data_IF_644579662268
#
_entry.id   IF_644579662268
#
_cell.length_a   1.000
_cell.length_b   1.000
_cell.length_c   1.000
_cell.angle_alpha   90.00
_cell.angle_beta   90.00
_cell.angle_gamma   90.00
#
_symmetry.space_group_name_H-M   'P 1'
#
loop_
_entity.id
_entity.type
_entity.pdbx_description
1 polymer ?
#
# COMPACT_ATOMS: atom_id res chain seq x y z
N UNK A 1 23.51 -6.77 -34.21
CA UNK A 1 23.34 -6.29 -33.06
C UNK A 1 23.16 -7.76 -31.91
N UNK A 2 24.61 -7.99 -31.12
CA UNK A 2 24.76 -9.15 -30.82
C UNK A 2 23.76 -9.94 -29.40
N UNK A 3 23.66 -11.35 -29.96
CA UNK A 3 22.77 -11.94 -29.18
C UNK A 3 22.75 -12.09 -27.77
N UNK A 4 24.11 -11.69 -26.94
CA UNK A 4 24.49 -11.28 -25.90
C UNK A 4 23.85 -10.15 -25.28
N UNK A 5 23.77 -8.66 -26.33
CA UNK A 5 23.26 -7.50 -26.06
C UNK A 5 21.84 -7.73 -25.50
N UNK A 6 20.90 -8.65 -26.43
CA UNK A 6 19.63 -8.73 -26.47
C UNK A 6 19.09 -9.73 -24.84
N UNK A 7 19.88 -10.57 -24.43
CA UNK A 7 19.74 -11.31 -23.67
C UNK A 7 19.76 -10.37 -22.28
N UNK A 8 20.96 -9.81 -21.89
CA UNK A 8 20.91 -8.67 -21.15
C UNK A 8 19.56 -7.77 -20.95
N UNK A 9 19.39 -6.96 -22.03
CA UNK A 9 18.24 -6.76 -22.72
C UNK A 9 17.07 -6.95 -21.92
N UNK A 10 16.57 -8.50 -21.61
CA UNK A 10 15.48 -9.21 -21.22
C UNK A 10 15.85 -9.44 -19.78
N UNK A 11 17.06 -10.01 -19.32
CA UNK A 11 16.81 -9.98 -17.89
C UNK A 11 17.33 -8.80 -17.44
N UNK A 12 17.23 -7.42 -17.51
CA UNK A 12 17.87 -6.18 -16.75
C UNK A 12 15.87 -5.78 -17.12
N UNK A 13 15.19 -6.20 -17.76
CA UNK A 13 13.74 -6.15 -18.20
C UNK A 13 13.25 -6.60 -16.82
N UNK A 14 13.37 -7.96 -17.14
CA UNK A 14 12.64 -8.79 -15.77
C UNK A 14 12.65 -8.52 -14.30
N UNK A 15 14.29 -8.35 -14.39
CA UNK A 15 14.75 -7.76 -12.92
C UNK A 15 13.93 -6.41 -12.63
N UNK A 16 14.09 -5.20 -13.47
CA UNK A 16 13.10 -4.05 -13.39
C UNK A 16 11.73 -4.31 -12.95
N UNK A 17 11.17 -5.22 -13.59
CA UNK A 17 9.58 -5.79 -13.52
C UNK A 17 9.52 -6.05 -12.31
N UNK A 18 10.62 -7.43 -11.88
CA UNK A 18 10.32 -7.73 -10.40
C UNK A 18 10.39 -6.70 -9.63
N UNK A 19 11.52 -6.24 -9.45
CA UNK A 19 11.50 -4.97 -8.55
C UNK A 19 10.34 -3.98 -8.15
N UNK A 20 9.95 -3.74 -9.22
CA UNK A 20 8.80 -2.94 -9.42
C UNK A 20 7.62 -3.34 -8.87
N UNK A 21 7.22 -4.33 -9.13
CA UNK A 21 6.21 -5.54 -8.81
C UNK A 21 6.65 -5.87 -6.80
N UNK A 22 7.30 -6.02 -6.37
CA UNK A 22 8.04 -5.89 -5.52
C UNK A 22 7.26 -4.39 -4.45
N UNK A 23 7.98 -3.51 -5.18
CA UNK A 23 8.07 -2.34 -4.67
C UNK A 23 6.84 -1.69 -4.56
N UNK A 24 5.86 -2.36 -5.76
CA UNK A 24 4.11 -1.95 -5.16
C UNK A 24 3.63 -2.68 -4.39
N UNK A 25 3.97 -4.25 -3.97
CA UNK A 25 3.36 -4.90 -3.25
C UNK A 25 4.07 -4.50 -1.56
N UNK A 26 5.14 -4.64 -1.03
CA UNK A 26 5.50 -3.74 0.12
C UNK A 26 5.05 -2.54 0.39
N UNK A 27 5.30 -1.67 -0.18
CA UNK A 27 3.89 -0.55 -0.42
C UNK A 27 2.64 -0.49 0.55
N UNK A 28 2.11 -1.52 -0.48
CA UNK A 28 0.44 -1.88 -0.52
C UNK A 28 0.50 -2.28 1.21
N UNK A 29 1.09 -3.35 1.17
CA UNK A 29 1.43 -4.08 2.56
C UNK A 29 1.64 -3.50 3.71
N UNK A 30 2.55 -2.41 3.77
CA UNK A 30 2.52 -1.48 4.52
C UNK A 30 1.48 -0.05 4.78
N UNK A 31 0.95 -0.16 4.10
CA UNK A 31 0.03 1.06 4.01
C UNK A 31 -1.06 0.28 4.34
N UNK A 32 -1.44 -0.77 3.80
CA UNK A 32 -2.69 -1.55 4.73
C UNK A 32 -2.56 -1.93 5.51
N UNK A 33 -1.58 -2.45 6.29
CA UNK A 33 -1.32 -3.13 7.41
C UNK A 33 -1.84 -2.19 8.68
N UNK A 34 -0.77 -0.31 8.47
CA UNK A 34 -1.41 0.75 8.82
C UNK A 34 -2.78 1.32 8.99
N UNK A 35 -3.66 0.84 7.91
CA UNK A 35 -4.88 1.66 7.29
C UNK A 35 -5.93 0.72 8.36
N UNK A 36 -5.76 -0.33 8.53
CA UNK A 36 -6.49 -1.27 8.81
C UNK A 36 -6.43 -1.60 10.74
N UNK A 37 -5.27 -1.12 11.00
CA UNK A 37 -4.23 -0.89 12.69
C UNK A 37 -5.61 0.07 13.77
N UNK A 38 -7.06 -0.98 13.98
CA UNK A 38 -8.08 0.36 15.41
C UNK A 38 -7.05 1.20 16.15
N UNK A 39 -7.97 2.28 15.72
CA UNK A 39 -7.37 2.99 16.66
C UNK A 39 -8.56 4.27 17.19
N UNK A 40 -8.60 4.45 18.23
CA UNK A 40 -9.45 4.49 19.16
C UNK A 40 -9.41 6.32 18.62
N UNK A 41 -10.24 6.86 18.00
CA UNK A 41 -10.87 8.26 17.32
C UNK A 41 -12.44 9.05 18.35
N UNK A 42 -12.36 8.66 19.53
CA UNK A 42 -13.01 8.79 20.52
C UNK A 42 -12.16 10.00 20.91
N UNK A 43 -13.14 11.37 21.14
CA UNK A 43 -12.76 12.97 20.69
C UNK A 43 -12.23 13.70 19.71
N UNK A 44 -11.80 13.07 18.75
CA UNK A 44 -10.98 13.82 17.43
C UNK A 44 -12.41 14.19 16.62
N UNK A 45 -12.87 15.69 16.84
CA UNK A 45 -13.72 16.35 15.91
C UNK A 45 -13.52 16.87 14.55
N UNK A 46 -12.26 16.77 14.21
CA UNK A 46 -11.39 16.79 13.35
C UNK A 46 -10.26 15.96 12.68
N UNK A 47 -9.64 15.35 13.45
CA UNK A 47 -8.41 14.59 13.39
C UNK A 47 -9.03 12.99 12.97
N UNK A 48 -10.21 12.52 13.46
CA UNK A 48 -11.06 11.48 12.36
C UNK A 48 -10.66 10.98 11.62
N UNK A 49 -11.75 12.81 10.72
CA UNK A 49 -12.02 12.13 9.32
C UNK A 49 -10.83 12.85 8.44
N UNK A 50 -9.90 13.61 8.94
CA UNK A 50 -8.68 13.94 8.12
C UNK A 50 -7.68 12.65 7.99
N UNK A 51 -7.67 12.16 9.28
CA UNK A 51 -6.67 10.73 9.50
C UNK A 51 -7.71 9.62 8.43
N UNK A 52 -9.09 9.87 8.55
CA UNK A 52 -9.39 8.59 7.70
C UNK A 52 -9.14 9.28 6.05
N UNK A 53 -9.10 9.94 5.44
CA UNK A 53 -9.30 10.66 4.20
C UNK A 53 -7.66 10.24 3.69
N UNK A 54 -6.95 10.80 4.91
CA UNK A 54 -5.17 10.35 4.46
C UNK A 54 -4.73 8.75 4.13
N UNK A 55 -5.27 7.87 5.57
CA UNK A 55 -5.30 6.12 4.97
C UNK A 55 -6.39 6.00 3.92
N UNK A 56 -7.16 6.41 3.57
CA UNK A 56 -7.89 6.26 2.12
C UNK A 56 -7.39 6.45 1.01
N UNK A 57 -6.58 8.00 1.05
CA UNK A 57 -5.70 8.51 -0.02
C UNK A 57 -4.83 7.46 -0.58
N UNK A 58 -4.07 7.00 0.77
CA UNK A 58 -2.64 6.27 0.87
C UNK A 58 -3.19 4.93 0.03
N UNK A 59 -3.87 4.76 0.47
CA UNK A 59 -4.47 2.92 0.01
C UNK A 59 -5.42 2.92 -1.68
N UNK A 60 -5.64 4.32 -1.79
CA UNK A 60 -6.24 4.32 -3.10
C UNK A 60 -4.58 4.43 -3.97
N UNK A 61 -3.84 5.44 -3.74
CA UNK A 61 -2.32 5.61 -4.12
C UNK A 61 -1.79 3.64 -4.41
N UNK A 62 -2.00 3.43 -3.67
CA UNK A 62 -0.85 1.92 -3.41
C UNK A 62 -1.90 0.90 -4.09
N UNK A 63 -3.43 1.14 -4.36
CA UNK A 63 -3.66 -0.11 -5.57
C UNK A 63 -3.66 0.62 -6.68
N UNK A 64 -3.51 1.75 -6.76
CA UNK A 64 -3.47 2.18 -7.88
C UNK A 64 -1.72 1.90 -8.69
N UNK A 65 -0.81 1.36 -8.43
CA UNK A 65 0.17 0.87 -8.60
C UNK A 65 0.39 -0.73 -9.20
N UNK A 66 -1.00 -1.15 -8.76
CA UNK A 66 -1.50 -2.97 -8.86
C UNK A 66 -1.71 -2.52 -10.47
N UNK A 67 -2.82 -1.31 -10.65
CA UNK A 67 -3.41 -1.00 -11.73
C UNK A 67 -2.28 -0.73 -13.43
N UNK A 68 -1.35 0.24 -12.31
CA UNK A 68 -0.20 0.15 -13.45
C UNK A 68 0.56 -0.52 -13.98
N UNK A 69 0.99 -1.87 -13.34
CA UNK A 69 1.72 -3.10 -13.22
C UNK A 69 0.49 -3.71 -14.09
N UNK A 70 -0.67 -3.88 -14.37
CA UNK A 70 -1.62 -4.60 -14.81
C UNK A 70 -1.75 -4.04 -16.42
N UNK A 71 -1.57 -2.19 -16.56
CA UNK A 71 -1.57 -1.63 -17.86
C UNK A 71 -0.20 -2.03 -18.29
N UNK A 72 0.69 -1.71 -17.75
CA UNK A 72 2.16 -1.79 -18.73
C UNK A 72 1.94 -3.27 -18.99
N UNK A 73 1.15 -4.21 -18.77
CA UNK A 73 1.46 -5.29 -18.55
C UNK A 73 2.89 -6.33 -18.14
N UNK A 74 3.25 -5.87 -16.56
CA UNK A 74 4.86 -5.83 -16.54
C UNK A 74 4.56 -7.50 -16.27
N UNK A 75 6.46 -8.03 -16.04
CA UNK A 75 6.27 -9.34 -15.89
C UNK A 75 5.81 -9.81 -14.27
N UNK A 76 4.81 -10.53 -14.32
CA UNK A 76 4.58 -11.36 -12.84
C UNK A 76 3.04 -10.59 -12.81
N UNK A 77 2.35 -9.25 -13.24
CA UNK A 77 1.57 -8.61 -12.47
C UNK A 77 0.42 -9.59 -11.90
N UNK A 78 -0.04 -10.26 -12.84
CA UNK A 78 -1.44 -11.81 -12.20
C UNK A 78 -1.13 -12.34 -10.92
N UNK A 79 0.13 -12.73 -10.77
CA UNK A 79 0.55 -12.77 -9.38
C UNK A 79 0.85 -12.26 -8.35
N UNK A 80 1.62 -11.06 -8.70
CA UNK A 80 1.62 -9.95 -7.53
C UNK A 80 -0.10 -9.32 -7.46
N UNK A 81 -1.06 -9.56 -8.04
CA UNK A 81 -2.55 -9.46 -7.49
C UNK A 81 -3.38 -10.18 -6.74
N UNK A 82 -2.53 -11.69 -7.16
CA UNK A 82 -3.14 -12.60 -6.50
C UNK A 82 -2.29 -12.70 -4.96
N UNK A 83 -0.94 -12.53 -5.09
CA UNK A 83 -0.31 -12.11 -3.45
C UNK A 83 -0.72 -11.01 -2.87
N UNK A 84 -1.38 -9.97 -3.06
CA UNK A 84 -1.76 -8.94 -2.39
C UNK A 84 -3.44 -9.14 -2.14
N UNK A 85 -4.04 -9.95 -2.29
CA UNK A 85 -5.16 -10.18 -2.03
C UNK A 85 -5.04 -11.36 -0.99
N UNK A 86 -4.27 -12.35 -0.73
CA UNK A 86 -3.65 -12.80 0.07
C UNK A 86 -3.29 -11.79 0.94
N UNK A 87 -2.57 -11.52 1.13
CA UNK A 87 -2.15 -10.03 2.06
C UNK A 87 -2.91 -9.39 2.81
N UNK A 88 -3.74 -8.79 1.81
CA UNK A 88 -5.06 -7.57 2.64
C UNK A 88 -6.07 -9.13 3.30
N UNK A 89 -6.30 -10.20 2.99
CA UNK A 89 -6.94 -10.87 3.80
C UNK A 89 -6.41 -11.17 5.49
N UNK A 90 -4.91 -11.70 4.89
CA UNK A 90 -4.21 -12.18 6.44
C UNK A 90 -3.87 -10.84 7.54
N UNK A 91 -3.84 -9.36 7.09
CA UNK A 91 -3.77 -8.33 7.85
C UNK A 91 -4.99 -7.89 8.37
N UNK A 92 -6.58 -8.49 7.38
CA UNK A 92 -7.85 -7.68 7.72
C UNK A 92 -7.68 -8.95 8.75
N UNK A 93 -7.68 -10.07 8.57
CA UNK A 93 -7.88 -11.38 9.70
C UNK A 93 -6.92 -11.11 10.91
N UNK A 94 -5.53 -10.47 10.80
CA UNK A 94 -4.64 -10.41 12.00
C UNK A 94 -5.29 -9.00 12.69
N UNK A 95 -5.74 -8.15 12.42
CA UNK A 95 -6.86 -7.27 13.26
C UNK A 95 -8.15 -7.44 13.53
N UNK A 96 -8.40 -8.13 12.97
CA UNK A 96 -10.02 -8.88 13.11
C UNK A 96 -9.85 -9.46 14.92
N UNK A 97 -9.13 -10.67 14.75
CA UNK A 97 -8.56 -11.04 15.84
C UNK A 97 -7.89 -10.33 16.89
N UNK A 98 -7.13 -9.84 16.90
CA UNK A 98 -6.79 -8.45 17.64
C UNK A 98 -7.92 -7.66 18.39
N UNK A 99 -8.87 -7.19 17.39
CA UNK A 99 -9.98 -6.75 17.33
C UNK A 99 -10.78 -6.98 18.84
N UNK A 100 -10.58 -8.41 19.07
CA UNK A 100 -11.98 -8.99 19.76
C UNK A 100 -11.07 -9.65 21.10
N UNK A 101 -9.76 -9.41 20.74
CA UNK A 101 -9.35 -9.87 22.38
C UNK A 101 -8.40 -8.42 23.35
N UNK A 102 -8.02 -7.00 22.01
CA UNK A 102 -7.12 -6.16 22.92
C UNK A 102 -8.61 -4.97 22.70
N UNK A 103 -9.82 -4.90 22.08
CA UNK A 103 -10.59 -3.65 22.32
C UNK A 103 -11.97 -3.86 22.25
N UNK A 104 -12.16 -4.35 23.49
CA UNK A 104 -13.45 -4.27 24.46
C UNK A 104 -13.81 -3.42 24.86
N UNK A 105 -13.60 -2.31 25.22
CA UNK A 105 -13.91 -1.29 25.94
C UNK A 105 -15.44 -0.20 25.36
N UNK A 106 -16.56 -0.92 25.55
CA UNK A 106 -17.46 -0.02 25.46
C UNK A 106 -17.90 1.16 24.95
N UNK A 107 -16.45 1.96 25.72
CA UNK A 107 -16.62 3.94 24.93
C UNK A 107 -15.65 3.90 24.18
N UNK A 108 -15.14 3.30 23.08
CA UNK A 108 -14.01 3.45 22.16
C UNK A 108 -14.83 3.07 21.24
N UNK A 109 -14.59 4.40 20.39
CA UNK A 109 -15.06 4.84 19.20
C UNK A 109 -13.55 4.24 18.19
N UNK A 110 -13.94 3.03 17.97
CA UNK A 110 -12.51 2.47 16.76
C UNK A 110 -12.97 2.70 15.56
N UNK A 111 -11.57 3.13 14.47
CA UNK A 111 -11.61 3.50 13.31
C UNK A 111 -10.44 2.53 12.87
N UNK A 112 -10.52 1.91 11.61
CA UNK A 112 -11.65 0.81 11.12
C UNK A 112 -12.58 -0.17 11.98
N UNK A 113 -13.85 -0.07 12.23
CA UNK A 113 -14.55 -0.77 13.14
C UNK A 113 -14.28 -2.50 12.46
N UNK A 114 -14.46 -3.46 13.11
CA UNK A 114 -15.88 -4.48 12.62
C UNK A 114 -16.21 -4.88 11.81
N UNK A 115 -16.60 -3.89 11.08
CA UNK A 115 -17.42 -4.52 9.66
C UNK A 115 -16.68 -3.86 8.28
N UNK A 116 -15.63 -2.94 8.62
CA UNK A 116 -14.80 -2.29 7.67
C UNK A 116 -13.61 -3.18 7.46
N UNK A 117 -13.16 -4.45 8.63
CA UNK A 117 -12.23 -5.26 8.48
C UNK A 117 -12.86 -6.71 7.66
N UNK A 118 -14.15 -6.75 7.83
CA UNK A 118 -15.05 -7.56 7.27
C UNK A 118 -15.04 -7.04 5.75
N UNK A 119 -15.25 -6.12 5.15
CA UNK A 119 -15.23 -5.11 3.85
C UNK A 119 -13.75 -5.05 3.18
N UNK A 120 -12.56 -4.87 3.96
CA UNK A 120 -11.55 -5.49 3.88
C UNK A 120 -11.31 -6.78 3.63
N UNK A 121 -11.38 -7.86 4.00
CA UNK A 121 -11.45 -9.10 3.11
C UNK A 121 -11.66 -9.47 2.07
N UNK A 122 -13.56 -8.91 1.86
CA UNK A 122 -13.80 -9.13 0.57
C UNK A 122 -13.24 -8.11 -0.59
N UNK A 123 -12.39 -6.87 -0.45
CA UNK A 123 -11.71 -6.77 -1.66
C UNK A 123 -10.56 -7.60 -1.74
N UNK A 124 -9.67 -8.11 -0.55
CA UNK A 124 -8.86 -8.84 -0.96
C UNK A 124 -8.91 -10.36 -1.78
N UNK A 125 -10.59 -10.98 -1.44
CA UNK A 125 -10.94 -11.85 -2.26
C UNK A 125 -11.27 -11.61 -4.03
N UNK A 126 -11.81 -10.18 -3.85
CA UNK A 126 -12.05 -9.46 -5.31
C UNK A 126 -10.86 -9.51 -5.95
N UNK A 127 -9.13 -8.82 -5.35
CA UNK A 127 -7.96 -8.97 -6.06
C UNK A 127 -7.37 -10.55 -5.95
N UNK A 128 -7.81 -11.02 -5.61
CA UNK A 128 -7.46 -12.84 -5.52
C UNK A 128 -7.96 -13.30 -6.47
N UNK A 129 -9.11 -13.49 -6.73
CA UNK A 129 -10.24 -13.70 -7.91
C UNK A 129 -10.04 -13.36 -9.11
N UNK A 130 -9.85 -12.02 -9.29
CA UNK A 130 -8.98 -11.08 -10.41
C UNK A 130 -8.07 -11.92 -10.87
N UNK A 131 -6.80 -11.92 -10.14
CA UNK A 131 -5.52 -12.07 -10.44
C UNK A 131 -5.90 -13.50 -11.21
N UNK A 132 -6.33 -14.47 -10.30
CA UNK A 132 -6.78 -16.37 -10.31
C UNK A 132 -6.91 -16.21 -11.83
N UNK A 133 -8.29 -15.78 -12.11
CA UNK A 133 -8.89 -15.43 -13.12
C UNK A 133 -8.04 -15.29 -14.58
N UNK A 134 -7.48 -13.72 -14.10
CA UNK A 134 -6.51 -13.41 -15.50
C UNK A 134 -5.35 -14.26 -15.70
N UNK A 135 -4.75 -14.81 -14.82
CA UNK A 135 -3.95 -16.08 -14.83
C UNK A 135 -4.27 -17.41 -15.53
N UNK A 136 -5.20 -17.88 -15.50
CA UNK A 136 -6.22 -18.80 -15.97
C UNK A 136 -6.12 -18.66 -17.54
N UNK A 137 -6.74 -17.38 -17.86
CA UNK A 137 -6.96 -17.04 -18.70
C UNK A 137 -6.04 -17.19 -19.58
N UNK A 138 -4.80 -16.47 -19.55
CA UNK A 138 -3.71 -16.24 -19.96
C UNK A 138 -2.99 -18.05 -20.31
N UNK A 139 -3.08 -18.89 -19.29
CA UNK A 139 -2.89 -19.96 -19.51
C UNK A 139 -3.85 -20.72 -20.79
N UNK A 140 -4.83 -20.45 -21.06
CA UNK A 140 -5.86 -20.85 -21.93
C UNK A 140 -5.83 -20.23 -23.47
N UNK A 141 -5.27 -18.96 -23.39
CA UNK A 141 -4.88 -18.68 -24.69
C UNK A 141 -3.53 -18.73 -25.21
N UNK A 142 -3.36 -19.43 -26.21
CA UNK A 142 -1.89 -19.74 -26.64
C UNK A 142 -0.97 -18.25 -26.80
N UNK A 143 0.43 -18.14 -26.42
CA UNK A 143 0.64 -16.93 -26.19
C UNK A 143 0.80 -16.39 -27.84
N UNK A 144 0.23 -15.25 -28.25
CA UNK A 144 0.29 -14.80 -29.69
C UNK A 144 1.41 -14.17 -29.34
N UNK A 145 2.85 -14.34 -30.04
CA UNK A 145 3.72 -13.52 -29.66
C UNK A 145 3.16 -12.68 -30.67
N UNK A 146 3.04 -11.53 -29.97
CA UNK A 146 2.55 -9.92 -30.62
C UNK A 146 3.97 -9.42 -29.43
N UNK A 147 4.93 -9.37 -30.36
CA UNK A 147 6.07 -9.01 -29.99
C UNK A 147 5.68 -6.95 -29.50
N UNK A 148 6.15 -7.19 -28.25
CA UNK A 148 5.44 -5.62 -28.18
C UNK A 148 6.20 -4.54 -28.80
N UNK A 149 5.54 -3.68 -29.13
CA UNK A 149 6.12 -2.36 -30.42
C UNK A 149 7.11 -2.01 -29.94
N UNK A 150 6.82 -1.79 -28.34
CA UNK A 150 8.00 -0.80 -27.59
C UNK A 150 8.29 -1.34 -26.73
N UNK A 151 9.48 -2.39 -26.21
CA UNK A 151 10.20 -2.76 -25.01
C UNK A 151 10.21 -1.97 -23.96
N UNK A 152 11.31 -0.64 -24.59
CA UNK A 152 11.88 0.22 -23.97
C UNK A 152 10.62 0.98 -22.87
N UNK A 153 9.30 1.23 -23.36
CA UNK A 153 8.33 2.03 -22.21
C UNK A 153 8.41 1.24 -21.40
N UNK A 154 7.91 -0.33 -21.13
CA UNK A 154 7.51 -0.79 -20.21
C UNK A 154 8.63 -0.63 -19.31
N UNK A 155 9.70 -0.95 -19.68
CA UNK A 155 10.85 -0.97 -19.01
C UNK A 155 11.12 0.60 -17.96
N UNK A 156 10.70 1.90 -18.90
CA UNK A 156 10.61 3.19 -18.44
C UNK A 156 9.21 2.86 -17.29
N UNK A 157 8.45 2.82 -17.52
CA UNK A 157 7.04 1.98 -16.89
C UNK A 157 7.76 1.63 -14.82
N UNK A 158 8.53 0.88 -15.09
CA UNK A 158 8.87 -0.55 -14.61
C UNK A 158 10.01 0.88 -13.40
N UNK A 159 10.81 1.63 -14.14
CA UNK A 159 11.64 2.10 -13.09
C UNK A 159 10.61 3.43 -12.87
N UNK A 160 9.98 4.19 -12.88
CA UNK A 160 9.07 5.09 -13.12
C UNK A 160 8.08 4.29 -11.25
N UNK A 161 7.87 3.42 -11.60
CA UNK A 161 7.07 2.45 -10.51
C UNK A 161 8.14 2.66 -9.37
N UNK A 162 9.31 1.84 -9.57
CA UNK A 162 10.14 1.44 -8.35
C UNK A 162 10.11 3.07 -7.85
N UNK A 163 10.76 4.18 -8.32
CA UNK A 163 10.97 5.28 -8.14
C UNK A 163 10.01 5.80 -7.23
N UNK A 164 8.04 5.57 -7.61
CA UNK A 164 6.97 6.29 -6.89
C UNK A 164 6.51 5.42 -5.99
N UNK A 165 6.96 3.80 -6.16
CA UNK A 165 6.33 3.20 -4.75
C UNK A 165 7.86 2.30 -3.84
N UNK A 166 8.86 2.89 -4.40
CA UNK A 166 10.10 2.17 -3.47
C UNK A 166 10.60 3.20 -3.00
N UNK A 167 11.44 4.43 -3.81
CA UNK A 167 11.87 5.22 -3.12
C UNK A 167 11.27 6.64 -2.47
N UNK A 168 10.08 7.20 -3.21
CA UNK A 168 9.39 7.94 -2.22
C UNK A 168 9.22 7.79 -1.09
N UNK A 169 8.01 6.32 -0.79
CA UNK A 169 7.59 5.79 0.85
C UNK A 169 9.38 5.72 1.08
N UNK A 170 10.35 5.09 1.16
CA UNK A 170 11.25 5.23 1.66
C UNK A 170 12.23 6.66 2.23
N UNK A 171 11.72 7.31 1.51
CA UNK A 171 12.48 8.92 1.74
C UNK A 171 11.29 9.27 2.84
N UNK A 172 10.41 9.26 2.56
CA UNK A 172 8.97 9.82 3.63
C UNK A 172 9.48 9.45 4.85
N UNK A 173 9.46 7.83 4.76
CA UNK A 173 9.97 7.42 6.10
C UNK A 173 11.31 7.89 6.85
N UNK A 174 12.34 8.75 6.16
CA UNK A 174 13.41 8.97 7.12
C UNK A 174 13.16 10.28 7.59
N UNK A 175 11.69 10.56 7.83
CA UNK A 175 11.82 11.70 8.51
C UNK A 175 11.04 11.19 10.22
N UNK A 176 11.66 11.41 10.87
CA UNK A 176 11.12 10.97 12.56
C UNK A 176 9.47 11.83 12.67
N UNK A 177 8.04 10.60 13.13
CA UNK A 177 7.53 11.40 13.09
C UNK A 177 6.92 12.37 14.25
N UNK A 178 6.36 13.10 14.08
CA UNK A 178 6.26 14.43 15.24
C UNK A 178 5.63 13.75 16.43
N UNK A 179 6.24 13.77 17.58
CA UNK A 179 6.02 13.37 18.71
C UNK A 179 4.40 13.96 18.97
N UNK A 180 3.45 13.41 20.09
CA UNK A 180 1.62 13.61 20.24
C UNK A 180 2.76 14.82 20.88
N UNK A 181 1.81 16.09 20.93
CA UNK A 181 1.96 17.30 21.39
C UNK A 181 2.61 18.00 21.12
N UNK A 182 3.00 18.11 19.80
CA UNK A 182 4.28 19.01 19.40
C UNK A 182 3.87 20.27 18.98
N UNK A 183 4.58 21.21 19.39
CA UNK A 183 4.54 22.89 19.32
C UNK A 183 5.36 23.66 18.75
N UNK A 184 5.46 24.12 17.66
CA UNK A 184 6.43 24.86 17.60
C UNK A 184 6.62 26.37 18.60
N UNK A 185 8.18 26.43 18.65
CA UNK A 185 8.49 28.04 19.22
C UNK A 185 7.61 29.18 19.30
N UNK A 186 7.10 29.47 18.14
CA UNK A 186 6.28 30.30 17.88
C UNK A 186 4.32 29.48 18.45
N UNK A 187 4.35 28.61 19.17
CA UNK A 187 3.21 28.45 19.52
C UNK A 187 1.94 27.56 18.43
N UNK A 188 2.55 27.50 17.57
CA UNK A 188 1.75 27.02 16.69
C UNK A 188 1.54 25.11 17.04
N UNK A 189 0.29 24.35 16.64
CA UNK A 189 0.40 23.11 17.22
C UNK A 189 0.37 22.69 15.40
N UNK A 190 1.36 21.26 15.94
CA UNK A 190 1.70 20.67 14.73
C UNK A 190 1.15 19.24 14.88
N UNK A 191 0.80 18.86 16.79
CA UNK A 191 0.03 17.42 16.15
C UNK A 191 -0.45 17.52 17.45
N UNK A 192 -1.75 16.46 17.09
CA UNK A 192 -3.04 16.79 17.92
C UNK A 192 -2.86 16.67 19.67
N UNK A 193 -3.00 16.97 20.46
CA UNK A 193 -3.06 16.80 22.10
C UNK A 193 -4.18 16.09 22.25
N UNK A 194 -4.31 14.94 22.60
CA UNK A 194 -5.53 13.49 23.06
C UNK A 194 -5.87 13.65 24.47
N UNK A 195 -5.38 13.87 25.07
CA UNK A 195 -5.13 13.98 26.86
C UNK A 195 -4.59 15.07 27.82
N UNK A 196 -5.94 15.20 28.80
CA UNK A 196 -5.39 16.38 29.69
C UNK A 196 -3.73 16.17 30.32
N UNK A 197 -3.42 15.18 30.28
CA UNK A 197 -2.08 15.09 30.81
C UNK A 197 -1.21 14.58 29.90
N UNK A 198 -1.30 14.77 29.01
CA UNK A 198 -0.15 15.21 27.64
C UNK A 198 1.00 16.34 28.12
N UNK A 199 1.71 16.11 27.99
CA UNK A 199 3.16 16.93 28.11
C UNK A 199 3.08 17.90 26.79
N UNK A 200 3.16 19.35 26.69
CA UNK A 200 3.80 19.60 25.70
C UNK A 200 5.08 19.41 24.99
N UNK A 201 5.51 18.94 23.66
CA UNK A 201 6.54 18.78 23.64
C UNK A 201 6.53 19.96 22.80
N UNK A 202 7.91 21.03 23.21
CA UNK A 202 8.21 21.97 21.69
C UNK A 202 9.53 21.45 20.61
N UNK A 203 8.78 21.43 19.63
CA UNK A 203 9.92 20.97 18.30
C UNK A 203 10.36 22.02 17.89
N UNK A 204 11.92 22.28 18.48
CA UNK A 204 12.96 23.30 17.44
C UNK A 204 13.17 22.62 16.24
N UNK A 205 12.71 23.45 15.45
CA UNK A 205 12.97 23.19 14.08
C UNK A 205 14.83 23.05 13.62
#
# INVERSE_FOLDING_TARGET
MSQSLRFFGLAAYHAASGLAALSVLVTFTLVDYYTMKPTDVSGTLLGGQMGFLLKISLLYTAISGFLWLGLFRLAGWRIVWMVAGLLQIGIALYWRIRYWHEYSDPEAMLSPDSSDLSLSMLIGIGMLTFGAWKYVKARRVQPTDRPASFPWFRTLAALFLILTYGVWPLTAYRHEPLPNCAFTPSGQQLSICLGEDDERIIVEE
#
